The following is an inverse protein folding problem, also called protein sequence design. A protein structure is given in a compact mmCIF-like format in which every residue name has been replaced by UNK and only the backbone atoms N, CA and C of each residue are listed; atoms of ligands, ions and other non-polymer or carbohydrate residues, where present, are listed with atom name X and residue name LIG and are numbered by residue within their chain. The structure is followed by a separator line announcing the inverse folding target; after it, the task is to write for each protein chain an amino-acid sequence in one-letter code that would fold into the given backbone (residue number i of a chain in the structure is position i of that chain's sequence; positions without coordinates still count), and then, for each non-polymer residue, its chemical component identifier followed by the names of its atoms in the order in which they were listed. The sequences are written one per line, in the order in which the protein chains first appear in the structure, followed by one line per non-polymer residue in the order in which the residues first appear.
data_IF_709327227264
#
_entry.id   IF_709327227264
#
_cell.length_a   1.000
_cell.length_b   1.000
_cell.length_c   1.000
_cell.angle_alpha   90.00
_cell.angle_beta   90.00
_cell.angle_gamma   90.00
#
_symmetry.space_group_name_H-M   'P 1'
#
loop_
_entity.id
_entity.type
_entity.pdbx_description
1 polymer ?
#
# COMPACT_ATOMS: atom_id res chain seq x y z
N UNK A 1 -6.92 -8.62 6.56
CA UNK A 1 -6.86 -9.94 5.63
C UNK A 1 -7.52 -11.20 6.15
N UNK A 2 -6.28 -11.80 7.22
CA UNK A 2 -6.71 -12.36 8.01
C UNK A 2 -8.00 -12.83 8.69
N UNK A 3 -8.11 -11.33 9.75
CA UNK A 3 -9.11 -11.00 10.43
C UNK A 3 -10.35 -10.83 9.48
N UNK A 4 -10.31 -10.84 8.13
CA UNK A 4 -11.55 -10.20 7.04
C UNK A 4 -12.05 -11.33 5.95
N UNK A 5 -11.31 -12.37 6.09
CA UNK A 5 -11.36 -13.16 4.89
C UNK A 5 -12.08 -14.47 5.55
N UNK A 6 -12.66 -14.28 6.73
CA UNK A 6 -14.09 -15.40 7.39
C UNK A 6 -13.39 -16.73 7.24
N UNK A 7 -12.36 -17.18 6.69
CA UNK A 7 -11.93 -18.66 6.57
C UNK A 7 -10.35 -18.58 6.17
N UNK A 8 -9.54 -19.57 6.84
CA UNK A 8 -8.28 -19.71 6.78
C UNK A 8 -7.73 -20.40 5.63
N UNK A 9 -7.71 -20.03 5.07
CA UNK A 9 -7.62 -20.77 3.08
C UNK A 9 -6.67 -19.55 2.46
N UNK A 10 -6.29 -20.24 1.48
CA UNK A 10 -5.69 -19.46 0.51
C UNK A 10 -6.21 -18.59 -0.22
N UNK A 11 -7.63 -19.17 -0.75
CA UNK A 11 -8.23 -18.32 -1.61
C UNK A 11 -8.70 -16.97 -1.09
N UNK A 12 -9.77 -16.99 0.15
CA UNK A 12 -10.19 -16.33 1.05
C UNK A 12 -9.39 -15.32 1.29
N UNK A 13 -8.14 -15.13 2.00
CA UNK A 13 -6.96 -14.26 2.34
C UNK A 13 -6.49 -13.74 1.47
N UNK A 14 -6.38 -14.30 -0.18
CA UNK A 14 -6.15 -13.29 -1.38
C UNK A 14 -7.59 -12.42 -1.86
N UNK A 15 -9.17 -13.06 -1.39
CA UNK A 15 -10.15 -12.09 -2.01
C UNK A 15 -10.16 -11.13 -0.66
N UNK A 16 -9.85 -11.28 0.44
CA UNK A 16 -9.76 -10.62 1.52
C UNK A 16 -8.90 -9.32 1.51
N UNK A 17 -7.78 -9.51 0.70
CA UNK A 17 -6.72 -8.98 0.45
C UNK A 17 -6.92 -7.93 -0.78
N UNK A 18 -7.41 -8.67 -1.95
CA UNK A 18 -7.97 -7.70 -2.97
C UNK A 18 -9.00 -6.25 -2.54
N UNK A 19 -9.76 -7.00 -1.76
CA UNK A 19 -10.63 -6.19 -1.22
C UNK A 19 -10.58 -4.54 -0.06
N UNK A 20 -9.18 -4.74 0.16
CA UNK A 20 -9.07 -4.00 1.33
C UNK A 20 -9.00 -2.01 0.38
N UNK A 21 -10.05 -1.86 1.05
CA UNK A 21 -9.79 -0.13 0.76
C UNK A 21 -9.52 0.54 1.01
N UNK A 22 -8.40 0.99 2.25
CA UNK A 22 -7.66 1.54 2.89
C UNK A 22 -6.90 0.49 4.11
N UNK A 23 -5.30 1.10 3.88
CA UNK A 23 -4.38 0.34 4.65
C UNK A 23 -3.47 1.49 5.29
N UNK A 24 -3.19 2.05 6.25
CA UNK A 24 -2.91 3.11 6.96
C UNK A 24 -1.42 2.13 7.57
N UNK A 25 -0.49 1.74 6.54
CA UNK A 25 0.93 1.12 6.95
C UNK A 25 2.26 2.45 7.04
N UNK A 26 3.22 1.93 7.46
CA UNK A 26 4.50 2.53 7.96
C UNK A 26 4.88 3.42 6.42
N UNK A 27 4.64 2.98 5.39
CA UNK A 27 5.10 4.10 4.11
C UNK A 27 3.99 4.64 3.63
N UNK A 28 2.99 4.91 4.31
CA UNK A 28 1.84 5.38 4.11
C UNK A 28 0.41 4.88 3.17
N UNK A 29 -0.51 5.62 3.27
CA UNK A 29 -2.05 5.12 2.97
C UNK A 29 -1.75 4.15 1.64
N UNK A 30 -2.01 2.71 1.41
CA UNK A 30 -2.24 2.29 0.30
C UNK A 30 -3.75 1.86 0.25
N UNK A 31 -4.27 1.35 -0.80
CA UNK A 31 -5.50 0.65 -1.20
C UNK A 31 -5.36 -0.26 -2.60
N UNK A 32 -5.92 -1.19 -2.59
CA UNK A 32 -5.55 -2.56 -3.34
C UNK A 32 -7.35 -2.17 -4.27
N UNK A 33 -6.70 -2.04 -5.69
CA UNK A 33 -8.23 -2.08 -6.37
C UNK A 33 -8.11 -3.67 -7.33
N UNK A 34 -9.67 -3.83 -6.88
CA UNK A 34 -10.03 -5.30 -7.10
C UNK A 34 -9.23 -5.70 -8.94
N UNK A 35 -8.71 -6.96 -8.68
CA UNK A 35 -8.19 -7.71 -10.04
C UNK A 35 -6.73 -7.04 -10.05
N UNK A 36 -6.35 -6.15 -9.91
CA UNK A 36 -5.06 -5.71 -10.01
C UNK A 36 -3.87 -6.15 -9.23
N UNK A 37 -3.91 -6.92 -8.06
CA UNK A 37 -2.67 -7.08 -6.85
C UNK A 37 -1.94 -6.08 -6.56
N UNK A 38 -1.64 -4.99 -7.26
CA UNK A 38 -0.94 -3.34 -7.16
C UNK A 38 -1.43 -2.37 -5.97
N UNK A 39 -0.73 -2.35 -5.19
CA UNK A 39 -1.60 -1.23 -3.62
C UNK A 39 -0.94 0.16 -4.84
N UNK A 40 -2.23 1.28 -4.94
CA UNK A 40 -2.14 2.70 -5.40
C UNK A 40 -1.45 2.92 -3.53
N UNK A 41 -0.47 4.00 -4.43
CA UNK A 41 0.29 4.21 -2.97
C UNK A 41 0.65 5.91 -3.63
N UNK A 42 1.22 6.74 -3.00
CA UNK A 42 1.99 8.11 -3.34
C UNK A 42 3.47 7.78 -2.96
N UNK A 43 4.32 8.43 -4.17
CA UNK A 43 5.72 7.95 -4.15
C UNK A 43 5.87 9.40 -3.53
N UNK A 44 7.62 9.11 -2.78
CA UNK A 44 8.23 10.33 -2.35
C UNK A 44 9.79 10.72 -3.01
N UNK A 45 9.36 11.73 -3.56
CA UNK A 45 10.28 12.54 -4.12
C UNK A 45 11.44 12.83 -2.74
N UNK A 46 12.72 12.36 -3.54
CA UNK A 46 14.01 12.78 -2.41
C UNK A 46 15.00 13.43 -2.89
N UNK A 47 15.68 14.32 -2.57
CA UNK A 47 17.01 15.27 -2.72
C UNK A 47 17.89 14.63 -1.89
N UNK A 48 19.06 14.42 -2.64
CA UNK A 48 20.14 14.30 -1.68
C UNK A 48 21.40 15.21 -1.66
N UNK A 49 21.23 16.02 -0.65
CA UNK A 49 22.20 17.38 -0.40
C UNK A 49 23.21 16.52 1.06
N UNK A 50 24.25 17.05 0.64
CA UNK A 50 25.42 16.84 1.46
C UNK A 50 25.53 15.24 2.13
N UNK A 51 25.40 14.57 0.83
CA UNK A 51 25.41 12.81 1.28
C UNK A 51 23.96 12.49 2.11
N UNK A 52 23.14 12.71 2.50
CA UNK A 52 21.82 12.68 3.29
C UNK A 52 20.09 13.03 2.27
N UNK A 53 19.48 12.16 2.42
CA UNK A 53 18.35 12.15 1.85
C UNK A 53 17.60 13.21 2.41
N UNK A 54 16.90 14.35 1.71
CA UNK A 54 16.18 15.28 2.61
C UNK A 54 14.74 14.94 1.75
N UNK A 55 13.84 15.23 2.27
CA UNK A 55 12.72 15.06 1.64
C UNK A 55 12.40 16.20 0.54
N UNK A 56 11.87 16.22 -0.34
CA UNK A 56 11.19 17.05 -1.47
C UNK A 56 9.76 17.38 -1.41
N UNK A 57 9.04 16.48 -2.11
CA UNK A 57 7.79 15.79 -2.29
C UNK A 57 7.00 14.86 -2.34
N UNK A 58 5.82 14.57 -2.37
CA UNK A 58 5.23 13.26 -2.29
C UNK A 58 4.23 13.75 -4.00
N UNK A 59 4.30 12.82 -4.76
CA UNK A 59 3.35 12.52 -6.44
C UNK A 59 2.40 11.51 -5.84
N UNK A 60 1.50 12.36 -5.28
CA UNK A 60 0.03 12.00 -5.34
C UNK A 60 -0.47 10.55 -6.47
N UNK A 61 -1.12 9.49 -6.31
CA UNK A 61 -1.61 9.02 -7.90
C UNK A 61 -2.78 10.02 -8.33
#
# INVERSE_FOLDING_TARGET
ALATAGKNDRQAVRDALAGIPRYDGVTGIMQFREGSGDPVKSAVILKIRDGKFTWFANAKP
#
